data_IF_541661571606
#
_entry.id   IF_541661571606
#
_cell.length_a   1.000
_cell.length_b   1.000
_cell.length_c   1.000
_cell.angle_alpha   90.00
_cell.angle_beta   90.00
_cell.angle_gamma   90.00
#
_symmetry.space_group_name_H-M   'P 1'
#
loop_
_entity.id
_entity.type
_entity.pdbx_description
1 polymer ?
#
# COMPACT_ATOMS: atom_id res chain seq x y z
N UNK A 1 -18.47 -3.51 -12.57
CA UNK A 1 -18.09 -3.36 -11.30
C UNK A 1 -16.97 -4.57 -10.25
N UNK A 2 -16.46 -3.84 -9.74
CA UNK A 2 -14.95 -5.11 -9.23
C UNK A 2 -15.27 -5.09 -7.34
N UNK A 3 -15.29 -5.97 -7.13
CA UNK A 3 -15.29 -5.88 -5.84
C UNK A 3 -14.02 -7.03 -4.83
N UNK A 4 -14.01 -6.46 -3.47
CA UNK A 4 -12.20 -7.60 -2.42
C UNK A 4 -13.51 -8.69 -2.31
N UNK A 5 -13.20 -9.92 -2.80
CA UNK A 5 -14.06 -10.97 -1.81
C UNK A 5 -13.10 -11.12 -1.01
N UNK A 6 -14.14 -11.61 0.35
CA UNK A 6 -13.61 -11.95 1.49
C UNK A 6 -12.81 -12.96 1.79
N UNK A 7 -13.46 -14.50 0.75
CA UNK A 7 -12.65 -15.26 0.87
C UNK A 7 -11.07 -15.09 0.26
N UNK A 8 -10.66 -14.90 -0.57
CA UNK A 8 -9.32 -15.01 -1.34
C UNK A 8 -8.60 -13.62 -1.23
N UNK A 9 -9.55 -12.70 -0.55
CA UNK A 9 -8.51 -11.72 -0.55
C UNK A 9 -7.71 -10.66 -2.04
N UNK A 10 -8.50 -11.40 -2.96
CA UNK A 10 -8.52 -10.87 -4.22
C UNK A 10 -9.53 -9.94 -4.68
N UNK A 11 -9.23 -8.46 -5.55
CA UNK A 11 -10.20 -7.37 -6.22
C UNK A 11 -10.61 -8.20 -7.62
N UNK A 12 -11.75 -9.05 -7.79
CA UNK A 12 -12.32 -9.65 -8.78
C UNK A 12 -13.68 -8.74 -9.67
N UNK A 13 -13.68 -8.99 -10.41
CA UNK A 13 -15.13 -8.59 -11.53
C UNK A 13 -16.05 -9.27 -11.26
N UNK A 14 -17.41 -8.80 -11.27
CA UNK A 14 -18.85 -9.15 -11.09
C UNK A 14 -19.44 -10.10 -12.05
N UNK A 15 -19.17 -11.05 -12.08
CA UNK A 15 -19.48 -11.89 -13.48
C UNK A 15 -21.35 -12.42 -13.05
N UNK A 16 -21.27 -13.37 -11.97
CA UNK A 16 -22.44 -13.68 -11.10
C UNK A 16 -23.46 -12.99 -9.68
N UNK A 17 -24.11 -12.68 -10.20
CA UNK A 17 -24.86 -12.13 -9.11
C UNK A 17 -26.40 -12.21 -8.80
N UNK A 18 -26.94 -12.87 -7.68
CA UNK A 18 -27.99 -12.61 -7.01
C UNK A 18 -28.72 -11.85 -5.90
N UNK A 19 -30.44 -11.34 -6.34
CA UNK A 19 -30.56 -10.54 -5.33
C UNK A 19 -31.88 -11.10 -4.49
N UNK A 20 -30.97 -11.43 -3.35
CA UNK A 20 -31.94 -12.02 -2.26
C UNK A 20 -32.20 -11.25 -1.18
N UNK A 21 -33.57 -11.01 -0.67
CA UNK A 21 -33.75 -10.41 0.25
C UNK A 21 -33.26 -8.77 0.45
N UNK A 22 -33.25 -8.39 -0.87
CA UNK A 22 -32.60 -7.30 -0.87
C UNK A 22 -31.14 -6.62 -0.76
N UNK A 23 -30.46 -8.07 -0.63
CA UNK A 23 -29.62 -7.74 -0.36
C UNK A 23 -28.81 -8.44 -2.17
N UNK A 24 -27.25 -8.02 -2.19
CA UNK A 24 -26.50 -8.17 -3.57
C UNK A 24 -25.59 -9.49 -3.50
N UNK A 25 -25.93 -10.64 -3.62
CA UNK A 25 -25.31 -11.60 -3.10
C UNK A 25 -24.12 -11.84 -4.26
N UNK A 26 -22.81 -12.14 -4.20
CA UNK A 26 -21.99 -12.30 -5.52
C UNK A 26 -21.43 -13.59 -5.31
N UNK A 27 -21.07 -14.44 -5.80
CA UNK A 27 -20.23 -15.35 -5.87
C UNK A 27 -18.72 -15.05 -6.47
N UNK A 28 -17.68 -15.27 -5.79
CA UNK A 28 -16.33 -15.05 -6.42
C UNK A 28 -15.71 -16.19 -7.39
N UNK A 29 -15.50 -16.17 -9.00
CA UNK A 29 -15.31 -16.62 -9.86
C UNK A 29 -14.21 -17.18 -9.78
N UNK A 30 -13.09 -17.21 -8.64
CA UNK A 30 -11.87 -17.44 -8.18
C UNK A 30 -11.68 -18.47 -7.20
N UNK A 31 -12.79 -18.35 -6.28
CA UNK A 31 -12.76 -19.52 -5.04
C UNK A 31 -14.07 -19.85 -4.79
N UNK A 32 -14.97 -19.04 -5.11
CA UNK A 32 -16.25 -19.80 -5.17
C UNK A 32 -17.09 -19.20 -4.04
N UNK A 33 -16.34 -18.75 -3.07
CA UNK A 33 -17.21 -18.03 -1.83
C UNK A 33 -18.04 -16.96 -2.27
N UNK A 34 -18.95 -16.80 -1.73
CA UNK A 34 -19.91 -16.07 -1.94
C UNK A 34 -20.38 -14.38 -0.64
N UNK A 35 -20.19 -13.00 -1.25
CA UNK A 35 -20.33 -12.01 -0.48
C UNK A 35 -21.57 -11.62 -0.83
N UNK A 36 -22.09 -10.84 0.59
CA UNK A 36 -23.23 -10.21 0.67
C UNK A 36 -23.37 -8.82 0.87
N UNK A 37 -23.62 -7.67 0.19
CA UNK A 37 -23.73 -6.82 0.11
C UNK A 37 -25.35 -6.44 0.84
N UNK A 38 -25.41 -6.14 2.06
CA UNK A 38 -26.53 -5.53 2.06
C UNK A 38 -26.75 -3.85 2.04
N UNK A 39 -28.01 -3.05 1.55
CA UNK A 39 -28.20 -1.72 1.60
C UNK A 39 -27.63 -1.43 2.88
N UNK A 40 -26.95 -0.40 2.60
CA UNK A 40 -26.45 0.44 4.13
C UNK A 40 -27.93 0.82 4.39
N UNK A 41 -27.83 0.58 5.45
CA UNK A 41 -29.30 1.18 6.27
C UNK A 41 -28.55 2.62 7.05
N UNK A 42 -28.70 3.99 5.75
CA UNK A 42 -28.49 4.93 6.75
C UNK A 42 -28.90 5.36 7.43
N UNK A 43 -28.34 5.35 9.01
CA UNK A 43 -28.96 5.84 10.16
C UNK A 43 -29.27 7.32 9.86
N UNK A 44 -30.42 8.01 9.78
CA UNK A 44 -30.65 9.32 9.77
C UNK A 44 -29.98 9.58 10.94
N UNK A 45 -29.33 10.88 10.57
CA UNK A 45 -28.35 11.72 11.42
C UNK A 45 -28.93 12.05 12.35
N UNK A 46 -28.79 11.93 13.65
CA UNK A 46 -29.20 12.25 14.63
C UNK A 46 -28.83 14.01 14.89
N UNK A 47 -29.75 15.19 14.74
CA UNK A 47 -29.54 16.38 15.02
C UNK A 47 -28.33 16.83 16.09
N UNK A 48 -27.28 17.22 15.61
CA UNK A 48 -26.36 17.66 16.81
C UNK A 48 -26.62 18.64 17.58
N UNK A 49 -26.09 18.09 18.78
CA UNK A 49 -26.50 19.37 19.68
C UNK A 49 -25.71 20.92 19.58
N UNK A 50 -26.12 21.84 19.33
CA UNK A 50 -25.42 23.08 19.19
C UNK A 50 -24.15 23.67 20.59
N UNK A 51 -22.79 24.10 19.87
CA UNK A 51 -22.08 24.43 20.42
C UNK A 51 -22.12 25.49 21.38
N UNK A 52 -21.98 25.98 22.41
CA UNK A 52 -22.30 27.21 23.51
C UNK A 52 -21.55 28.24 22.81
N UNK A 53 -21.85 29.44 22.62
CA UNK A 53 -21.81 31.10 22.49
C UNK A 53 -20.64 31.29 23.57
N UNK A 54 -19.68 32.04 23.25
CA UNK A 54 -18.47 32.56 23.87
C UNK A 54 -17.98 33.96 22.96
N UNK A 55 -18.52 34.75 23.79
CA UNK A 55 -18.42 36.43 23.48
C UNK A 55 -16.99 37.07 22.33
N UNK A 56 -17.26 37.64 21.69
CA UNK A 56 -15.86 38.30 20.85
C UNK A 56 -15.45 39.40 21.76
N UNK A 57 -14.21 40.79 21.14
CA UNK A 57 -14.82 41.80 19.28
C UNK A 57 -13.38 41.31 19.02
N UNK A 58 -12.96 41.48 17.55
CA UNK A 58 -12.05 42.44 16.57
C UNK A 58 -11.69 42.59 15.11
N UNK A 59 -12.31 43.59 15.15
CA UNK A 59 -11.70 44.48 13.96
C UNK A 59 -11.95 44.09 12.48
N UNK A 60 -12.93 44.59 11.56
CA UNK A 60 -12.88 45.35 10.17
C UNK A 60 -12.35 44.46 9.16
N UNK A 61 -13.04 44.69 8.20
CA UNK A 61 -13.12 44.87 6.65
C UNK A 61 -12.85 44.39 5.72
N UNK A 62 -13.58 44.50 4.87
CA UNK A 62 -13.18 44.35 3.40
C UNK A 62 -14.35 43.81 2.42
N UNK A 63 -14.53 44.99 1.52
CA UNK A 63 -15.78 44.59 0.75
C UNK A 63 -16.16 43.42 -0.57
N UNK A 64 -16.76 43.33 -1.20
CA UNK A 64 -17.09 43.18 -2.51
C UNK A 64 -17.78 41.69 -3.18
N UNK A 65 -18.74 42.33 -3.93
CA UNK A 65 -19.00 41.62 -5.24
C UNK A 65 -20.07 40.26 -5.33
N UNK A 66 -21.55 40.36 -5.68
CA UNK A 66 -22.11 39.73 -5.36
C UNK A 66 -22.24 38.89 -6.93
N UNK A 67 -22.35 37.99 -7.84
CA UNK A 67 -23.02 37.15 -8.85
C UNK A 67 -23.90 36.38 -8.53
N UNK A 68 -24.87 37.11 -9.01
CA UNK A 68 -26.21 35.49 -9.39
C UNK A 68 -25.90 35.29 -10.60
N UNK A 69 -26.64 33.90 -10.56
CA UNK A 69 -27.73 32.77 -11.48
C UNK A 69 -27.90 31.70 -11.24
N UNK A 70 -29.32 31.50 -11.77
CA UNK A 70 -30.06 30.67 -12.11
C UNK A 70 -30.31 29.17 -11.52
N UNK A 71 -31.77 29.16 -11.14
CA UNK A 71 -32.68 28.06 -11.56
C UNK A 71 -32.47 27.34 -12.49
N UNK A 72 -32.65 25.95 -12.70
CA UNK A 72 -33.35 25.12 -14.20
C UNK A 72 -33.98 24.03 -13.68
N UNK A 73 -35.10 23.93 -14.04
CA UNK A 73 -36.38 23.27 -13.46
C UNK A 73 -35.94 21.49 -13.91
N UNK A 74 -37.04 21.06 -13.17
CA UNK A 74 -36.89 19.65 -13.09
C UNK A 74 -37.69 18.89 -14.55
N UNK A 75 -36.89 17.66 -14.91
CA UNK A 75 -38.06 17.38 -16.26
C UNK A 75 -38.78 16.32 -15.85
N UNK A 76 -40.10 15.63 -16.44
CA UNK A 76 -41.12 14.68 -15.81
C UNK A 76 -40.72 13.08 -15.25
N UNK A 77 -41.84 12.50 -14.49
CA UNK A 77 -41.91 10.94 -13.72
C UNK A 77 -42.30 10.31 -15.36
N UNK A 78 -41.80 9.05 -15.28
CA UNK A 78 -42.86 7.78 -15.97
C UNK A 78 -44.08 7.07 -15.08
N UNK A 79 -44.61 7.17 -15.10
CA UNK A 79 -45.65 6.73 -14.44
C UNK A 79 -45.63 4.67 -14.39
N UNK A 80 -45.45 4.28 -13.27
CA UNK A 80 -45.48 3.05 -13.27
C UNK A 80 -47.24 2.43 -11.80
N UNK A 81 -47.37 1.40 -12.68
CA UNK A 81 -48.59 0.58 -12.21
C UNK A 81 -48.87 0.03 -10.34
N UNK A 82 -49.36 0.24 -9.76
CA UNK A 82 -49.39 -0.82 -8.33
C UNK A 82 -49.59 -2.41 -8.51
N UNK A 83 -48.43 -2.95 -8.45
CA UNK A 83 -49.01 -4.42 -8.18
C UNK A 83 -49.25 -4.77 -7.09
N UNK A 84 -50.40 -5.87 -7.09
CA UNK A 84 -50.92 -6.18 -5.51
C UNK A 84 -49.72 -6.57 -4.57
N UNK A 85 -49.74 -6.42 -3.43
CA UNK A 85 -49.52 -7.01 -2.01
C UNK A 85 -50.28 -8.56 -1.86
N UNK A 86 -49.58 -9.45 -1.66
CA UNK A 86 -49.70 -10.63 -0.79
C UNK A 86 -49.36 -10.24 0.69
N UNK A 87 -50.52 -10.82 1.51
CA UNK A 87 -50.38 -10.63 3.14
C UNK A 87 -49.31 -11.27 3.70
N UNK A 88 -48.43 -10.43 4.70
CA UNK A 88 -47.34 -11.17 5.60
C UNK A 88 -47.50 -11.36 6.77
N UNK A 89 -46.91 -12.71 6.68
CA UNK A 89 -46.87 -13.21 7.86
C UNK A 89 -45.73 -12.35 9.08
N UNK A 90 -45.85 -12.86 10.29
CA UNK A 90 -45.01 -12.33 11.14
C UNK A 90 -43.54 -12.51 11.03
N UNK A 91 -42.90 -11.40 10.76
CA UNK A 91 -41.54 -11.14 10.64
C UNK A 91 -40.29 -11.85 11.86
N UNK A 92 -39.66 -12.51 10.77
CA UNK A 92 -38.51 -13.59 11.69
C UNK A 92 -37.73 -12.09 12.63
N UNK A 93 -36.87 -12.67 14.22
CA UNK A 93 -36.35 -11.60 14.66
C UNK A 93 -35.40 -10.92 13.72
N UNK A 94 -34.94 -9.89 14.04
CA UNK A 94 -33.81 -9.24 13.28
C UNK A 94 -32.57 -9.62 13.87
N UNK A 95 -31.80 -10.29 12.88
CA UNK A 95 -30.16 -10.79 12.73
C UNK A 95 -29.54 -9.50 13.15
N UNK A 96 -29.07 -9.41 14.18
CA UNK A 96 -27.90 -8.60 15.01
C UNK A 96 -26.78 -8.69 13.68
N UNK A 97 -26.30 -7.47 13.10
CA UNK A 97 -24.77 -6.96 12.46
C UNK A 97 -24.12 -7.80 13.07
N UNK A 98 -22.89 -8.45 12.69
CA UNK A 98 -22.35 -8.88 13.01
C UNK A 98 -20.98 -8.10 12.57
N UNK A 99 -20.48 -7.41 14.04
CA UNK A 99 -19.71 -6.64 14.09
C UNK A 99 -18.51 -7.64 14.22
N UNK A 100 -17.60 -7.13 12.77
CA UNK A 100 -16.33 -7.76 13.17
C UNK A 100 -15.61 -7.70 14.08
N UNK A 101 -15.58 -8.37 15.33
CA UNK A 101 -15.12 -8.21 16.25
C UNK A 101 -13.52 -8.06 16.25
N UNK A 102 -12.47 -6.95 16.84
CA UNK A 102 -11.65 -7.19 16.84
C UNK A 102 -11.05 -8.28 17.19
N UNK A 103 -10.81 -9.13 16.43
CA UNK A 103 -9.85 -10.29 17.45
C UNK A 103 -8.29 -9.55 17.95
N UNK A 104 -9.29 -9.65 19.29
CA UNK A 104 -7.73 -9.19 20.06
C UNK A 104 -7.45 -10.57 19.93
N UNK A 105 -6.03 -10.88 19.41
CA UNK A 105 -4.81 -11.44 19.21
C UNK A 105 -4.56 -12.10 20.68
N UNK A 106 -5.04 -12.87 21.28
CA UNK A 106 -4.27 -13.22 22.47
C UNK A 106 -2.40 -13.80 22.73
N UNK A 107 -2.13 -12.83 23.30
CA UNK A 107 -0.63 -13.15 23.34
C UNK A 107 0.05 -14.33 23.90
N UNK A 108 -0.88 -15.54 24.78
CA UNK A 108 -0.53 -16.44 25.27
C UNK A 108 -0.24 -17.79 24.70
N UNK A 109 0.22 -17.39 23.05
CA UNK A 109 0.96 -18.86 22.67
C UNK A 109 2.09 -18.99 23.69
N UNK A 110 2.07 -20.50 24.02
CA UNK A 110 3.24 -20.80 24.96
C UNK A 110 4.70 -20.48 23.98
N UNK A 111 5.77 -20.49 24.89
CA UNK A 111 7.10 -20.18 24.00
C UNK A 111 7.20 -21.03 23.12
N UNK A 112 7.53 -21.13 22.31
CA UNK A 112 8.05 -22.06 21.26
C UNK A 112 9.46 -22.39 21.27
N UNK A 113 9.44 -23.60 21.59
CA UNK A 113 10.85 -23.93 22.13
C UNK A 113 12.06 -23.24 21.05
N UNK A 114 13.39 -22.77 20.52
CA UNK A 114 13.89 -22.30 19.88
C UNK A 114 14.35 -23.32 19.29
N UNK A 115 14.03 -23.03 17.72
CA UNK A 115 14.13 -24.24 16.76
C UNK A 115 15.24 -23.49 16.02
N UNK A 116 16.34 -24.58 16.65
CA UNK A 116 17.73 -24.64 15.29
C UNK A 116 17.56 -24.84 14.44
N UNK A 117 17.24 -23.19 13.36
CA UNK A 117 16.98 -22.97 12.11
C UNK A 117 18.27 -23.76 11.26
N UNK A 118 18.36 -24.82 11.36
CA UNK A 118 19.23 -25.51 10.46
C UNK A 118 19.30 -24.81 8.83
N UNK A 119 20.29 -24.50 8.58
CA UNK A 119 21.00 -23.75 7.41
C UNK A 119 21.36 -22.44 7.02
N UNK A 120 21.55 -22.05 5.60
CA UNK A 120 22.14 -20.53 5.62
C UNK A 120 20.60 -19.53 6.31
N UNK A 121 20.55 -18.37 6.98
CA UNK A 121 19.77 -17.64 7.00
C UNK A 121 19.21 -16.79 6.14
N UNK A 122 20.64 -16.48 4.59
CA UNK A 122 20.50 -15.86 3.35
C UNK A 122 19.46 -16.53 2.76
N UNK A 123 19.60 -18.12 2.44
CA UNK A 123 18.91 -18.98 1.67
C UNK A 123 17.59 -18.74 1.69
N UNK A 124 16.62 -18.93 0.37
CA UNK A 124 14.75 -19.58 1.23
C UNK A 124 14.80 -20.85 1.56
N UNK A 125 14.49 -20.97 2.08
CA UNK A 125 13.45 -22.87 2.87
C UNK A 125 13.37 -23.46 1.58
N UNK A 126 13.31 -24.98 1.22
CA UNK A 126 13.26 -25.22 0.20
C UNK A 126 11.47 -24.84 0.54
N UNK A 127 11.02 -25.16 -1.32
CA UNK A 127 9.61 -24.86 -1.53
C UNK A 127 9.47 -23.60 -1.81
N UNK A 128 10.34 -22.46 -1.56
CA UNK A 128 10.03 -21.05 -1.37
C UNK A 128 10.67 -20.69 -2.64
N UNK A 129 9.95 -19.55 -3.13
CA UNK A 129 10.58 -18.40 -4.12
C UNK A 129 12.09 -17.89 -3.40
N UNK A 130 12.59 -17.98 -4.26
CA UNK A 130 14.39 -17.44 -3.82
C UNK A 130 14.40 -15.99 -3.63
N UNK A 131 13.58 -15.62 -4.43
CA UNK A 131 12.89 -13.73 -4.34
C UNK A 131 12.54 -12.88 -3.37
N UNK A 132 11.45 -13.62 -3.16
CA UNK A 132 10.07 -12.88 -2.34
C UNK A 132 9.61 -13.87 -1.30
N UNK A 133 10.25 -15.13 -1.00
CA UNK A 133 10.18 -16.03 -0.42
C UNK A 133 8.45 -16.37 -0.09
N UNK A 134 7.66 -16.39 -1.06
CA UNK A 134 6.39 -16.77 -0.91
C UNK A 134 6.41 -18.81 -1.64
N UNK A 135 5.39 -19.47 -1.08
CA UNK A 135 5.22 -20.55 -1.67
C UNK A 135 5.58 -20.83 -2.80
N UNK A 136 6.15 -22.05 -3.38
CA UNK A 136 6.21 -22.66 -5.13
C UNK A 136 5.20 -23.49 -4.63
N UNK A 137 4.60 -22.94 -6.05
CA UNK A 137 3.49 -24.17 -6.61
C UNK A 137 4.57 -25.30 -7.74
N UNK A 138 4.55 -26.27 -7.52
CA UNK A 138 5.06 -27.40 -7.85
C UNK A 138 5.03 -27.85 -9.97
N UNK A 139 4.79 -26.89 -10.00
CA UNK A 139 4.43 -27.14 -11.35
C UNK A 139 4.78 -25.45 -12.37
N UNK A 140 4.99 -24.72 -11.94
CA UNK A 140 5.16 -23.07 -12.26
C UNK A 140 6.19 -22.64 -12.33
N UNK A 141 6.88 -22.87 -13.52
CA UNK A 141 7.92 -22.02 -14.10
C UNK A 141 8.57 -20.89 -13.59
N UNK A 142 7.75 -20.07 -13.06
CA UNK A 142 7.97 -19.26 -12.56
C UNK A 142 6.56 -18.60 -11.10
N UNK A 143 7.40 -18.23 -10.17
CA UNK A 143 6.60 -17.12 -9.21
C UNK A 143 5.39 -16.74 -9.45
N UNK A 144 4.16 -16.91 -8.55
CA UNK A 144 3.22 -16.31 -8.91
C UNK A 144 3.10 -14.93 -7.75
N UNK A 145 4.13 -14.94 -6.96
CA UNK A 145 3.67 -13.69 -5.91
C UNK A 145 4.65 -12.44 -6.73
N UNK A 146 5.50 -12.64 -7.32
CA UNK A 146 6.39 -11.53 -7.93
C UNK A 146 7.05 -11.71 -9.18
N UNK A 147 6.59 -12.60 -10.06
CA UNK A 147 6.83 -12.94 -11.40
C UNK A 147 8.15 -13.61 -11.88
N UNK A 148 8.83 -13.86 -10.76
CA UNK A 148 10.04 -14.20 -11.02
C UNK A 148 10.38 -15.64 -11.74
N UNK A 149 10.78 -15.71 -13.12
CA UNK A 149 11.30 -16.99 -13.51
C UNK A 149 12.28 -17.88 -13.13
N UNK A 150 11.91 -18.79 -12.22
CA UNK A 150 13.26 -19.64 -11.84
C UNK A 150 14.09 -19.60 -12.48
N UNK A 151 14.21 -20.12 -13.53
CA UNK A 151 15.24 -20.28 -14.51
C UNK A 151 16.41 -19.70 -14.40
N UNK A 152 15.76 -18.19 -14.44
CA UNK A 152 16.76 -16.65 -14.63
C UNK A 152 17.12 -16.60 -12.88
N UNK A 153 16.79 -17.45 -12.10
CA UNK A 153 17.99 -16.76 -10.95
C UNK A 153 18.68 -16.78 -10.65
N UNK A 154 19.22 -15.52 -10.60
CA UNK A 154 21.19 -15.56 -10.07
C UNK A 154 21.10 -15.14 -8.50
N UNK A 155 21.49 -16.19 -7.49
CA UNK A 155 21.67 -15.82 -6.27
C UNK A 155 22.43 -14.79 -5.81
N UNK A 156 23.39 -14.49 -6.09
CA UNK A 156 24.22 -13.44 -5.31
C UNK A 156 23.66 -11.97 -5.83
N UNK A 157 23.09 -12.06 -6.95
CA UNK A 157 21.92 -10.60 -6.90
C UNK A 157 21.06 -10.57 -5.52
N UNK A 158 20.93 -11.40 -4.93
CA UNK A 158 19.98 -11.59 -4.02
C UNK A 158 20.73 -11.39 -2.48
N UNK A 159 22.00 -11.46 -2.60
CA UNK A 159 22.77 -11.63 -1.32
C UNK A 159 22.70 -10.14 -0.66
N UNK A 160 22.38 -9.76 0.81
CA UNK A 160 22.46 -8.69 1.59
C UNK A 160 24.08 -8.07 1.25
N UNK A 161 23.78 -6.91 1.40
CA UNK A 161 25.57 -6.54 1.63
C UNK A 161 26.27 -6.93 3.04
N UNK A 162 27.55 -7.28 2.81
CA UNK A 162 28.54 -7.75 4.57
C UNK A 162 28.05 -6.88 5.37
N UNK A 163 27.79 -6.14 5.03
CA UNK A 163 27.35 -4.90 6.45
C UNK A 163 25.55 -5.34 7.00
N UNK A 164 24.95 -5.38 6.24
CA UNK A 164 23.90 -6.08 6.34
C UNK A 164 23.07 -7.30 6.90
N UNK A 165 24.22 -8.05 6.05
CA UNK A 165 24.51 -9.83 6.82
C UNK A 165 25.20 -9.93 8.18
N UNK A 166 26.61 -9.06 8.70
CA UNK A 166 26.62 -9.15 9.89
C UNK A 166 25.89 -9.11 10.76
N UNK A 167 25.22 -7.61 10.45
CA UNK A 167 24.48 -6.87 11.67
C UNK A 167 23.18 -7.65 11.65
N UNK A 168 22.36 -8.52 10.68
CA UNK A 168 21.52 -9.93 10.68
C UNK A 168 22.28 -11.20 11.42
N UNK A 169 23.48 -11.15 11.65
CA UNK A 169 23.81 -12.21 12.07
C UNK A 169 24.10 -12.10 13.90
N UNK A 170 24.57 -10.96 13.98
CA UNK A 170 24.27 -10.28 15.46
C UNK A 170 23.01 -10.33 16.32
N UNK A 171 21.84 -9.96 15.62
CA UNK A 171 20.62 -10.20 15.72
C UNK A 171 20.08 -11.30 15.78
N UNK A 172 20.45 -12.41 15.45
CA UNK A 172 20.11 -13.40 15.87
C UNK A 172 20.79 -14.33 16.56
N UNK A 173 21.89 -13.88 17.38
CA UNK A 173 22.16 -13.78 18.75
C UNK A 173 21.08 -13.18 19.59
N UNK A 174 20.81 -12.14 19.50
CA UNK A 174 19.95 -10.95 20.55
C UNK A 174 18.62 -11.47 19.98
N UNK A 175 18.43 -12.18 19.16
CA UNK A 175 16.75 -12.08 18.88
C UNK A 175 15.61 -11.62 19.36
N UNK A 176 15.76 -11.66 20.52
CA UNK A 176 14.14 -11.39 21.75
C UNK A 176 14.72 -9.77 22.29
N UNK A 177 15.77 -9.18 21.43
CA UNK A 177 16.00 -7.55 22.06
C UNK A 177 16.03 -6.64 20.86
N UNK A 178 14.35 -5.93 20.73
CA UNK A 178 13.61 -5.47 20.40
C UNK A 178 14.34 -4.17 19.87
N UNK A 179 15.01 -3.81 20.36
CA UNK A 179 16.11 -2.18 20.54
C UNK A 179 16.89 -3.24 19.64
N UNK A 180 17.83 -3.77 19.36
CA UNK A 180 18.48 -5.06 18.52
C UNK A 180 17.46 -4.87 17.02
N UNK A 181 16.40 -4.98 17.14
CA UNK A 181 15.58 -5.24 15.87
C UNK A 181 15.73 -3.86 15.31
N UNK A 182 15.31 -2.62 16.35
CA UNK A 182 15.29 -1.47 15.53
C UNK A 182 16.07 -0.98 15.24
N UNK A 183 17.44 -1.35 15.87
CA UNK A 183 19.14 -0.61 15.48
C UNK A 183 19.12 -0.88 13.87
N UNK A 184 18.92 -2.40 13.30
CA UNK A 184 18.80 -2.82 12.35
C UNK A 184 18.23 -2.50 11.40
N UNK A 185 17.17 -2.13 11.40
CA UNK A 185 16.30 -1.31 10.26
C UNK A 185 16.34 -0.13 10.24
N UNK A 186 17.16 0.99 11.55
CA UNK A 186 17.35 2.08 11.47
C UNK A 186 18.63 2.09 10.28
N UNK A 187 19.85 1.08 10.37
CA UNK A 187 20.91 1.61 9.64
C UNK A 187 20.56 0.84 8.43
N UNK A 188 19.58 -0.15 8.09
CA UNK A 188 19.00 -0.39 7.04
C UNK A 188 18.59 0.55 5.79
N UNK A 189 17.53 1.45 6.16
CA UNK A 189 17.21 2.67 6.24
C UNK A 189 18.24 3.24 5.89
N UNK A 190 19.31 3.89 6.59
CA UNK A 190 20.18 5.04 6.48
C UNK A 190 21.10 4.46 4.91
N UNK A 191 21.16 2.89 4.35
CA UNK A 191 21.91 2.62 3.46
C UNK A 191 20.90 2.12 2.23
N UNK A 192 19.66 2.38 2.53
CA UNK A 192 18.40 2.43 1.39
C UNK A 192 18.53 0.56 0.84
N UNK A 193 18.46 -0.39 1.82
CA UNK A 193 18.53 -1.54 2.23
C UNK A 193 16.87 -2.44 2.79
N UNK A 194 16.73 -1.49 3.10
CA UNK A 194 15.32 -1.62 3.87
C UNK A 194 14.20 -3.16 3.09
N UNK A 195 14.44 -2.85 1.59
CA UNK A 195 13.83 -3.96 1.06
C UNK A 195 14.33 -5.59 1.35
N UNK A 196 15.72 -5.60 1.68
CA UNK A 196 16.18 -6.81 1.89
C UNK A 196 16.30 -6.82 3.28
N UNK A 197 16.28 -6.20 4.19
CA UNK A 197 15.86 -6.69 5.64
C UNK A 197 14.25 -6.80 5.00
N UNK A 198 13.50 -6.67 4.68
CA UNK A 198 12.33 -7.46 4.68
C UNK A 198 12.37 -8.76 4.29
N UNK A 199 12.98 -8.78 3.08
CA UNK A 199 13.23 -10.17 2.24
C UNK A 199 13.88 -10.96 3.93
N UNK A 200 14.66 -10.77 4.48
CA UNK A 200 14.98 -11.39 5.71
C UNK A 200 14.20 -11.91 7.05
N UNK A 201 13.42 -11.15 7.34
CA UNK A 201 12.25 -11.39 8.17
C UNK A 201 11.33 -11.75 7.52
N UNK A 202 11.12 -11.99 6.09
CA UNK A 202 9.89 -13.10 5.45
C UNK A 202 10.55 -14.75 5.77
N UNK A 203 12.40 -15.10 5.60
CA UNK A 203 12.65 -16.01 5.13
C UNK A 203 12.58 -16.62 6.54
N UNK A 204 12.59 -15.76 7.70
CA UNK A 204 12.41 -15.99 9.57
C UNK A 204 11.27 -17.14 8.87
N UNK A 205 10.27 -15.87 9.04
CA UNK A 205 8.88 -16.53 9.27
C UNK A 205 8.56 -17.57 8.17
N UNK A 206 9.29 -17.61 6.95
CA UNK A 206 9.00 -19.01 6.09
C UNK A 206 9.36 -19.79 7.15
N UNK A 207 10.69 -20.21 7.98
CA UNK A 207 11.60 -21.40 8.55
C UNK A 207 10.26 -21.48 10.35
N UNK A 208 9.77 -20.20 10.94
CA UNK A 208 8.97 -19.86 11.73
C UNK A 208 7.84 -18.89 11.66
N UNK A 209 6.70 -20.04 11.03
CA UNK A 209 5.53 -19.11 11.12
C UNK A 209 4.98 -18.36 12.39
N UNK A 210 5.03 -18.42 13.27
CA UNK A 210 4.76 -18.31 14.51
C UNK A 210 6.01 -16.93 14.71
N UNK A 211 6.62 -16.80 14.29
CA UNK A 211 7.51 -15.96 15.24
C UNK A 211 7.31 -14.11 15.40
N UNK A 212 6.76 -13.76 16.80
CA UNK A 212 5.93 -12.46 16.48
C UNK A 212 7.10 -11.59 16.23
N UNK A 213 8.33 -11.73 16.39
CA UNK A 213 9.02 -10.53 16.56
C UNK A 213 9.48 -10.48 14.95
N UNK A 214 9.61 -11.84 14.56
CA UNK A 214 9.78 -11.53 12.77
C UNK A 214 8.47 -10.80 11.92
N UNK A 215 7.22 -11.52 12.65
CA UNK A 215 5.99 -10.45 11.72
C UNK A 215 5.91 -8.93 12.42
N UNK A 216 6.25 -8.89 13.71
CA UNK A 216 6.62 -7.15 13.66
C UNK A 216 7.74 -6.46 12.97
N UNK A 217 8.54 -7.06 12.65
CA UNK A 217 9.96 -6.46 11.78
C UNK A 217 9.38 -6.53 10.86
N UNK A 218 8.90 -7.80 10.22
CA UNK A 218 8.20 -7.11 8.61
C UNK A 218 7.19 -6.06 8.64
N UNK A 219 6.18 -5.85 9.38
CA UNK A 219 5.32 -4.80 9.47
C UNK A 219 5.82 -3.09 9.56
N UNK A 220 7.17 -3.64 10.79
CA UNK A 220 7.77 -2.29 10.63
C UNK A 220 8.96 -2.01 9.04
N UNK A 221 8.99 -2.51 8.73
CA UNK A 221 9.93 -2.42 7.24
C UNK A 221 8.56 -2.06 6.55
N UNK A 222 7.19 -2.09 6.69
CA UNK A 222 6.07 -1.81 5.44
C UNK A 222 6.07 -0.48 5.97
N UNK A 223 5.71 0.32 7.34
CA UNK A 223 5.50 0.94 7.88
C UNK A 223 6.63 2.40 7.77
N UNK A 224 8.30 1.49 7.59
CA UNK A 224 9.11 2.46 7.26
C UNK A 224 9.13 2.96 5.65
N UNK A 225 8.96 1.75 4.84
CA UNK A 225 8.69 2.15 3.74
C UNK A 225 7.96 3.16 3.18
N UNK A 226 6.70 2.48 3.66
CA UNK A 226 5.60 3.83 3.01
C UNK A 226 5.50 4.89 3.87
N UNK A 227 6.07 5.23 5.01
CA UNK A 227 6.33 6.73 5.75
C UNK A 227 7.45 7.29 4.80
N UNK A 228 8.50 6.89 4.69
CA UNK A 228 9.53 7.25 3.42
C UNK A 228 9.36 7.45 2.02
N UNK A 229 7.94 7.07 2.12
CA UNK A 229 7.60 7.52 0.45
C UNK A 229 6.98 8.72 -0.34
N UNK A 230 6.42 9.55 0.67
CA UNK A 230 6.19 10.79 0.24
C UNK A 230 7.41 12.20 0.25
N UNK A 231 8.80 12.32 0.07
CA UNK A 231 9.60 13.34 -0.01
C UNK A 231 10.06 12.38 -1.69
N UNK A 232 10.21 11.35 -1.90
CA UNK A 232 11.12 10.84 -3.13
C UNK A 232 10.25 10.86 -4.79
N UNK A 233 8.60 11.03 -4.14
CA UNK A 233 7.86 11.44 -5.70
C UNK A 233 7.71 13.04 -5.76
N UNK A 234 8.41 14.09 -5.23
CA UNK A 234 8.75 14.94 -4.93
C UNK A 234 10.06 15.46 -6.60
N UNK A 235 9.87 14.38 -6.83
CA UNK A 235 10.96 15.20 -8.42
C UNK A 235 11.11 16.18 -7.95
N UNK A 236 12.69 16.62 -8.63
CA UNK A 236 12.95 18.17 -8.80
C UNK A 236 11.51 19.02 -9.33
N UNK A 237 10.62 19.86 -8.39
CA UNK A 237 9.51 20.32 -8.46
C UNK A 237 9.22 20.79 -10.24
N UNK A 238 8.49 20.56 -10.82
CA UNK A 238 8.28 20.99 -12.27
C UNK A 238 8.80 22.12 -12.73
N UNK A 239 8.85 23.23 -11.35
CA UNK A 239 9.27 24.39 -11.74
C UNK A 239 11.18 24.27 -11.48
N UNK A 240 12.00 23.43 -10.86
CA UNK A 240 13.24 23.19 -10.47
C UNK A 240 13.72 22.28 -11.66
N UNK A 241 13.14 21.40 -11.84
CA UNK A 241 13.35 20.74 -13.01
C UNK A 241 13.82 21.58 -14.64
N UNK A 242 12.48 22.42 -14.28
CA UNK A 242 12.29 23.88 -15.55
C UNK A 242 13.40 24.67 -15.58
N UNK A 243 14.14 25.23 -14.01
CA UNK A 243 15.26 25.75 -14.06
C UNK A 243 16.10 25.60 -13.71
N UNK A 244 16.31 24.08 -14.27
CA UNK A 244 17.85 23.11 -14.27
C UNK A 244 18.02 23.08 -15.73
N UNK A 245 16.72 22.85 -16.70
CA UNK A 245 17.08 22.29 -17.72
C UNK A 245 17.10 23.74 -18.69
N UNK A 246 16.71 25.10 -18.57
CA UNK A 246 17.23 26.49 -18.87
C UNK A 246 18.25 26.74 -18.40
N UNK A 247 19.24 26.44 -17.53
CA UNK A 247 20.74 26.76 -17.23
C UNK A 247 21.20 25.94 -17.64
N UNK A 248 21.38 24.41 -17.80
CA UNK A 248 21.94 23.62 -19.04
C UNK A 248 21.64 23.78 -20.28
N UNK A 249 20.78 24.67 -20.99
CA UNK A 249 20.63 25.09 -21.82
C UNK A 249 20.72 25.96 -21.95
N UNK A 250 20.81 27.37 -21.58
CA UNK A 250 21.81 28.21 -21.51
C UNK A 250 23.41 28.33 -21.36
N UNK A 251 24.03 27.35 -20.64
CA UNK A 251 25.49 26.38 -20.53
C UNK A 251 26.09 26.37 -21.66
N UNK A 252 25.39 25.66 -22.51
CA UNK A 252 25.32 24.78 -23.55
C UNK A 252 25.67 26.13 -24.93
N UNK A 253 24.59 27.07 -24.86
CA UNK A 253 24.67 28.03 -25.38
C UNK A 253 25.71 29.77 -25.56
N UNK A 254 25.99 29.18 -24.24
CA UNK A 254 27.29 30.22 -23.97
C UNK A 254 28.76 29.67 -24.49
N UNK A 255 28.95 28.35 -24.02
CA UNK A 255 29.73 27.98 -24.36
C UNK A 255 30.40 27.49 -26.31
N UNK A 256 28.86 27.42 -26.81
CA UNK A 256 28.72 27.37 -27.80
C UNK A 256 28.73 29.10 -28.85
N UNK A 257 29.01 29.92 -28.25
CA UNK A 257 29.04 30.93 -28.68
C UNK A 257 30.50 31.28 -28.31
N UNK A 258 31.22 31.13 -26.91
CA UNK A 258 32.52 31.36 -27.20
C UNK A 258 33.40 30.93 -28.16
N UNK A 259 32.68 29.21 -28.34
CA UNK A 259 33.49 28.45 -29.51
C UNK A 259 33.82 29.25 -30.53
N UNK A 260 32.56 30.07 -31.08
CA UNK A 260 32.14 30.74 -32.28
C UNK A 260 33.16 31.65 -32.15
N UNK A 261 33.32 32.90 -31.51
CA UNK A 261 34.30 33.81 -31.05
C UNK A 261 35.73 33.55 -31.16
N UNK A 262 36.44 32.44 -30.53
CA UNK A 262 37.09 32.09 -30.26
C UNK A 262 37.71 31.15 -31.86
N UNK A 263 36.86 30.74 -32.76
CA UNK A 263 36.98 30.71 -34.11
C UNK A 263 37.32 31.58 -35.10
N UNK A 264 36.26 33.11 -34.63
CA UNK A 264 36.50 33.85 -35.68
C UNK A 264 37.50 34.87 -35.66
N UNK A 265 38.38 35.19 -34.05
CA UNK A 265 39.99 35.45 -33.84
C UNK A 265 40.70 35.07 -34.93
N UNK A 266 40.45 33.34 -34.75
CA UNK A 266 41.50 32.75 -35.23
C UNK A 266 41.69 32.89 -36.82
N UNK A 267 40.63 33.24 -37.39
CA UNK A 267 40.36 33.39 -38.53
C UNK A 267 41.06 34.91 -39.55
N UNK A 268 40.25 35.95 -38.54
CA UNK A 268 41.10 37.11 -38.42
C UNK A 268 42.60 37.35 -38.23
N UNK A 269 42.82 36.67 -37.24
CA UNK A 269 44.71 36.69 -37.20
C UNK A 269 45.34 35.98 -38.73
N UNK A 270 44.32 35.39 -39.32
CA UNK A 270 45.09 33.93 -40.41
C UNK A 270 45.15 35.10 -42.21
N UNK A 271 44.31 36.36 -41.80
CA UNK A 271 44.00 37.11 -43.11
C UNK A 271 44.71 38.30 -43.13
#
# INVERSE_FOLDING_TARGET
>A
MKYQCEGCDRLVKVETYVLEDHALAVACPVCGAWTRAAPSSSKPASPGLAPGRGEEPGARGGDGAAVAVSATEPAPEPAWKPVSEPSAGPPPPPSRPSVTALRVVRSDAPPVAPLVLDGDPFQAPPGHCPKCVAPVRDEAGACAACGLVYANFIPDEHQPSGALAGEWHALLETWHDWDAHDRLLSQAMGRGELAMAGRLYRMRLARAPGDALALRGRDEVVRRVTSAAPLASDGPSPAMARKVKNAVMGSVLVIALVLVLVLFQILRDAF
#
